data_IF_741571629837
#
_entry.id   IF_741571629837
#
_cell.length_a   1.000
_cell.length_b   1.000
_cell.length_c   1.000
_cell.angle_alpha   90.00
_cell.angle_beta   90.00
_cell.angle_gamma   90.00
#
_symmetry.space_group_name_H-M   'P 1'
#
loop_
_entity.id
_entity.type
_entity.pdbx_description
1 polymer ?
#
# COMPACT_ATOMS: atom_id res chain seq x y z
N UNK A 1 -12.00 19.19 11.24
CA UNK A 1 -12.76 18.16 12.61
C UNK A 1 -11.77 16.85 12.84
N UNK A 2 -11.17 16.70 13.95
CA UNK A 2 -10.61 15.56 13.83
C UNK A 2 -11.19 14.25 14.88
N UNK A 3 -11.43 13.27 14.40
CA UNK A 3 -12.41 12.58 14.60
C UNK A 3 -11.11 10.82 14.90
N UNK A 4 -11.89 10.19 16.04
CA UNK A 4 -11.27 8.37 16.63
C UNK A 4 -11.92 7.71 16.16
N UNK A 5 -11.34 6.51 15.17
CA UNK A 5 -12.06 5.33 14.71
C UNK A 5 -11.09 4.45 15.03
N UNK A 6 -11.87 3.47 15.67
CA UNK A 6 -11.50 1.80 15.74
C UNK A 6 -11.17 1.24 14.43
N UNK A 7 -9.69 0.93 14.14
CA UNK A 7 -9.60 -0.61 13.31
C UNK A 7 -9.75 -1.86 13.97
N UNK A 8 -10.24 -2.54 13.19
CA UNK A 8 -10.39 -3.59 14.14
C UNK A 8 -8.87 -4.26 12.88
N UNK A 9 -8.24 -5.58 13.68
CA UNK A 9 -7.21 -6.40 13.12
C UNK A 9 -7.41 -6.61 11.58
N UNK A 10 -6.72 -6.69 10.74
CA UNK A 10 -6.84 -7.31 9.30
C UNK A 10 -5.24 -8.03 8.98
N UNK A 11 -5.17 -8.99 7.96
CA UNK A 11 -4.12 -8.80 7.28
C UNK A 11 -4.01 -8.21 6.17
N UNK A 12 -3.08 -7.40 5.86
CA UNK A 12 -2.49 -6.87 4.73
C UNK A 12 -1.85 -7.43 3.76
N UNK A 13 -1.54 -8.21 2.48
CA UNK A 13 -0.73 -7.93 1.43
C UNK A 13 0.08 -6.74 1.34
N UNK A 14 1.42 -6.44 1.37
CA UNK A 14 2.01 -4.91 1.61
C UNK A 14 3.23 -5.19 0.44
N UNK A 15 3.60 -4.27 -0.39
CA UNK A 15 4.39 -4.27 -1.58
C UNK A 15 5.15 -3.11 -0.87
N UNK A 16 6.20 -2.95 -0.37
CA UNK A 16 7.45 -1.46 -0.48
C UNK A 16 7.70 -1.12 -2.24
N UNK A 17 8.28 0.04 -1.89
CA UNK A 17 8.61 0.97 -2.96
C UNK A 17 9.27 2.46 -2.57
N UNK A 18 10.23 2.27 -3.26
CA UNK A 18 10.79 3.98 -2.72
C UNK A 18 10.80 5.25 -3.95
N UNK A 19 11.48 6.29 -3.60
CA UNK A 19 11.10 7.37 -4.94
C UNK A 19 9.58 8.11 -4.14
N UNK A 20 9.38 9.34 -5.13
CA UNK A 20 8.14 9.85 -5.23
C UNK A 20 6.67 9.19 -5.58
N UNK A 21 5.80 9.64 -5.07
CA UNK A 21 4.26 8.95 -4.92
C UNK A 21 4.08 10.07 -5.71
N UNK A 22 4.08 9.90 -6.96
CA UNK A 22 3.14 10.08 -8.48
C UNK A 22 2.13 9.31 -8.40
N UNK A 23 0.92 9.62 -8.97
CA UNK A 23 -0.42 8.76 -9.26
C UNK A 23 -0.18 7.35 -10.55
N UNK A 24 0.79 7.80 -11.57
CA UNK A 24 1.05 6.70 -12.62
C UNK A 24 1.95 5.73 -11.82
N UNK A 25 2.69 5.84 -10.51
CA UNK A 25 3.85 5.03 -9.69
C UNK A 25 3.33 4.53 -8.93
N UNK A 26 2.01 4.40 -8.40
CA UNK A 26 1.50 4.45 -7.14
C UNK A 26 0.91 3.56 -7.84
N UNK A 27 0.04 3.32 -9.07
CA UNK A 27 -1.21 2.73 -9.89
C UNK A 27 -0.20 2.04 -10.09
N UNK A 28 0.86 2.08 -10.74
CA UNK A 28 1.51 0.68 -11.18
C UNK A 28 2.15 -0.33 -10.03
N UNK A 29 2.49 -0.06 -8.57
CA UNK A 29 2.41 -0.91 -7.62
C UNK A 29 1.53 -1.13 -7.22
N UNK A 30 0.45 -0.94 -7.73
CA UNK A 30 -0.82 -1.39 -6.69
C UNK A 30 -0.99 -2.58 -7.71
N UNK A 31 -1.18 -2.44 -9.52
CA UNK A 31 -1.03 -3.46 -10.46
C UNK A 31 -0.46 -4.56 -9.98
N UNK A 32 1.19 -4.00 -9.57
CA UNK A 32 2.04 -5.19 -9.74
C UNK A 32 1.63 -6.36 -8.59
N UNK A 33 0.83 -5.70 -6.91
CA UNK A 33 0.77 -6.26 -5.92
C UNK A 33 -0.59 -7.20 -6.48
N UNK A 34 -1.64 -6.57 -6.75
CA UNK A 34 -2.36 -7.41 -7.20
C UNK A 34 -2.22 -8.47 -8.51
N UNK A 35 -1.58 -8.61 -9.42
CA UNK A 35 -0.91 -9.12 -10.12
C UNK A 35 -0.93 -10.25 -9.35
N UNK A 36 0.48 -10.30 -8.60
CA UNK A 36 1.47 -11.25 -7.99
C UNK A 36 0.31 -11.85 -7.10
N UNK A 37 -0.77 -11.17 -6.13
CA UNK A 37 -1.92 -11.59 -5.26
C UNK A 37 -2.40 -12.82 -6.53
N UNK A 38 -3.16 -12.61 -7.42
CA UNK A 38 -3.68 -12.99 -8.22
C UNK A 38 -2.83 -14.32 -8.69
N UNK A 39 -1.37 -14.57 -8.79
CA UNK A 39 -0.48 -15.27 -9.55
C UNK A 39 -0.30 -16.46 -8.48
N UNK A 40 -0.83 -16.22 -7.19
CA UNK A 40 -0.57 -17.34 -5.75
C UNK A 40 -1.91 -17.33 -5.17
N UNK A 41 -2.65 -17.53 -6.13
CA UNK A 41 -4.75 -17.81 -5.84
C UNK A 41 -4.82 -16.83 -4.24
N UNK A 42 -4.33 -15.43 -3.99
CA UNK A 42 -4.32 -15.24 -2.98
C UNK A 42 -5.70 -14.29 -3.14
N UNK A 43 -6.62 -14.66 -2.12
CA UNK A 43 -7.59 -14.00 -1.86
C UNK A 43 -7.53 -12.35 -1.60
N UNK A 44 -7.89 -11.32 -1.99
CA UNK A 44 -8.25 -10.14 -1.95
C UNK A 44 -9.44 -9.77 -1.52
N UNK A 45 -9.80 -8.83 -0.57
CA UNK A 45 -10.42 -8.04 0.69
C UNK A 45 -10.63 -6.40 0.47
N UNK A 46 -11.36 -6.26 -0.01
CA UNK A 46 -11.64 -4.28 -0.06
C UNK A 46 -10.67 -3.64 -1.32
N UNK A 47 -9.95 -2.31 -1.17
CA UNK A 47 -9.47 -1.68 -2.12
C UNK A 47 -7.47 -1.31 -1.28
N UNK A 48 -6.85 -1.50 -2.37
CA UNK A 48 -5.74 -0.66 -1.74
C UNK A 48 -5.68 0.42 -1.64
N UNK A 49 -4.45 0.56 -0.32
CA UNK A 49 -4.18 1.73 0.02
C UNK A 49 -2.77 2.37 0.15
N UNK A 50 -2.76 3.38 -0.14
CA UNK A 50 -0.85 3.94 0.14
C UNK A 50 -0.55 4.07 0.95
N UNK A 51 0.09 3.90 1.97
CA UNK A 51 0.70 4.08 3.35
C UNK A 51 2.08 4.77 3.17
N UNK A 52 2.30 6.30 3.40
CA UNK A 52 3.55 7.18 3.29
C UNK A 52 3.81 7.44 4.93
N UNK A 53 5.04 7.18 5.43
CA UNK A 53 5.64 6.93 6.52
C UNK A 53 6.80 8.15 6.69
N UNK A 54 7.48 8.96 5.63
CA UNK A 54 8.52 9.72 5.72
C UNK A 54 7.88 11.00 5.58
N UNK A 55 8.81 12.38 6.19
CA UNK A 55 8.15 13.60 6.47
C UNK A 55 8.19 14.35 4.34
N UNK A 56 7.82 15.31 4.30
CA UNK A 56 8.13 15.87 2.90
C UNK A 56 9.43 16.26 2.88
N UNK A 57 10.23 16.93 4.05
CA UNK A 57 11.26 17.10 3.63
C UNK A 57 12.60 15.26 3.65
N UNK A 58 11.85 14.61 3.28
CA UNK A 58 12.70 13.47 3.18
C UNK A 58 12.81 13.38 1.65
N UNK A 59 14.44 13.46 1.59
CA UNK A 59 14.65 12.90 0.46
C UNK A 59 14.48 11.59 -0.25
N UNK A 60 13.84 12.05 -2.29
CA UNK A 60 13.09 10.71 -2.02
C UNK A 60 13.51 9.38 -2.33
N UNK A 61 14.95 9.04 -2.77
CA UNK A 61 15.73 7.56 -2.52
C UNK A 61 15.68 6.89 -0.75
N UNK A 62 15.20 7.94 0.13
CA UNK A 62 15.15 7.51 1.28
C UNK A 62 13.68 7.02 1.91
N UNK A 63 12.60 7.55 1.03
CA UNK A 63 11.56 7.25 1.34
C UNK A 63 11.10 6.08 0.97
N UNK A 64 10.31 5.21 2.36
CA UNK A 64 9.51 3.60 2.37
C UNK A 64 8.18 4.67 2.21
N UNK A 65 7.64 4.17 0.92
CA UNK A 65 6.27 3.96 0.41
C UNK A 65 5.50 2.38 0.90
N UNK A 66 4.45 2.39 0.59
CA UNK A 66 3.88 0.97 0.44
C UNK A 66 1.72 1.10 0.19
N UNK A 67 2.44 0.01 -0.93
CA UNK A 67 0.65 -0.17 -1.45
C UNK A 67 0.58 -1.49 -0.77
N UNK A 68 -1.20 -0.84 -0.27
CA UNK A 68 -0.94 -2.72 0.96
C UNK A 68 -3.02 -2.82 0.54
N UNK A 69 -3.11 -4.50 0.39
CA UNK A 69 -4.30 -4.56 0.55
C UNK A 69 -4.70 -5.59 1.16
N UNK A 70 -6.34 -5.31 1.91
CA UNK A 70 -6.37 -6.20 3.01
C UNK A 70 -6.56 -7.95 2.54
N UNK A 71 -6.54 -8.87 2.83
CA UNK A 71 -6.46 -10.51 2.35
C UNK A 71 -7.03 -11.08 3.57
N UNK A 72 -7.71 -12.61 2.67
CA UNK A 72 -7.69 -13.62 3.05
C UNK A 72 -7.29 -14.82 3.77
N UNK A 73 -7.08 -14.79 4.66
CA UNK A 73 -5.97 -16.39 4.94
C UNK A 73 -6.61 -17.33 4.96
#
# INVERSE_FOLDING_TARGET
AVKIEIQKEKTMAVLQFSGRTNETKVQNKIQKLITTLKTHETQIKGEPVLMRYNSPFTPGFLRRNEVAVEIII
#
